data_IF_641656959447
#
_entry.id   IF_641656959447
#
_cell.length_a   1.000
_cell.length_b   1.000
_cell.length_c   1.000
_cell.angle_alpha   90.00
_cell.angle_beta   90.00
_cell.angle_gamma   90.00
#
_symmetry.space_group_name_H-M   'P 1'
#
loop_
_entity.id
_entity.type
_entity.pdbx_description
1 polymer ?
#
# COMPACT_ATOMS: atom_id res chain seq x y z
N UNK A 1 31.85 9.05 16.19
CA UNK A 1 31.34 7.65 16.80
C UNK A 1 29.69 8.35 16.34
N UNK A 2 29.24 8.03 15.21
CA UNK A 2 28.38 8.05 14.69
C UNK A 2 27.09 7.00 15.26
N UNK A 3 26.51 7.02 16.24
CA UNK A 3 25.44 6.10 16.57
C UNK A 3 24.62 5.89 15.62
N UNK A 4 24.65 4.50 14.71
CA UNK A 4 23.91 3.81 14.32
C UNK A 4 22.61 3.29 14.68
N UNK A 5 21.34 3.73 14.42
CA UNK A 5 20.60 3.28 15.00
C UNK A 5 19.99 1.89 14.36
N UNK A 6 19.71 1.12 15.64
CA UNK A 6 19.60 -0.24 15.96
C UNK A 6 18.39 -1.18 15.02
N UNK A 7 19.71 -1.87 13.72
CA UNK A 7 19.08 -2.73 12.76
C UNK A 7 19.11 -4.26 13.28
N UNK A 8 18.28 -3.94 13.93
CA UNK A 8 18.06 -5.92 14.75
C UNK A 8 16.90 -6.70 13.63
N UNK A 9 17.58 -7.23 12.82
CA UNK A 9 17.15 -8.44 11.80
C UNK A 9 15.79 -8.16 10.78
N UNK A 10 16.15 -7.19 10.15
CA UNK A 10 15.71 -7.41 9.05
C UNK A 10 16.62 -8.39 7.98
N UNK A 11 15.64 -8.70 6.98
CA UNK A 11 16.39 -10.23 6.19
C UNK A 11 17.35 -9.39 5.06
N UNK A 12 17.93 -10.14 4.50
CA UNK A 12 18.80 -9.25 3.16
C UNK A 12 17.20 -9.22 2.29
N UNK A 13 17.83 -8.05 1.32
CA UNK A 13 16.61 -7.28 0.53
C UNK A 13 15.15 -7.36 0.66
N UNK A 14 15.55 -6.89 2.27
CA UNK A 14 13.93 -6.40 2.43
C UNK A 14 13.87 -4.97 2.64
N UNK A 15 12.84 -4.53 2.91
CA UNK A 15 12.51 -2.84 3.13
C UNK A 15 12.15 -3.25 4.33
N UNK A 16 12.07 -1.96 5.55
CA UNK A 16 11.36 -1.88 6.73
C UNK A 16 10.23 -0.64 6.16
N UNK A 17 8.77 -1.35 6.76
CA UNK A 17 7.41 -0.85 6.44
C UNK A 17 6.83 -0.71 7.17
N UNK A 18 5.67 0.36 7.47
CA UNK A 18 4.73 -0.06 9.01
C UNK A 18 2.96 0.16 7.92
N UNK A 19 2.32 -0.57 8.23
CA UNK A 19 0.45 -1.21 7.87
C UNK A 19 0.11 -0.95 8.75
N UNK A 20 -0.75 0.46 8.81
CA UNK A 20 -1.88 0.90 10.14
C UNK A 20 -1.10 0.30 11.07
N UNK A 21 -0.16 0.95 11.69
CA UNK A 21 0.58 1.07 12.56
C UNK A 21 1.72 -0.03 13.05
N UNK A 22 1.29 -1.30 12.32
CA UNK A 22 2.06 -2.32 12.22
C UNK A 22 3.30 -2.67 11.52
N UNK A 23 4.67 -3.15 12.08
CA UNK A 23 6.34 -2.79 11.57
C UNK A 23 5.97 -4.14 10.81
N UNK A 24 6.66 -4.17 9.84
CA UNK A 24 6.52 -5.26 9.25
C UNK A 24 7.71 -5.46 7.82
N UNK A 25 8.12 -6.51 7.70
CA UNK A 25 9.52 -6.00 6.34
C UNK A 25 9.11 -7.00 4.98
N UNK A 26 8.58 -6.35 4.39
CA UNK A 26 8.89 -6.85 2.91
C UNK A 26 10.04 -6.81 1.67
N UNK A 27 10.28 -7.57 0.77
CA UNK A 27 11.29 -7.92 -0.17
C UNK A 27 11.09 -6.37 -1.19
N UNK A 28 12.40 -5.75 -1.63
CA UNK A 28 12.18 -5.10 -2.16
C UNK A 28 11.23 -4.57 -3.52
N UNK A 29 11.00 -4.04 -3.67
CA UNK A 29 10.33 -4.25 -5.48
C UNK A 29 9.25 -5.00 -5.44
N UNK A 30 8.66 -5.54 -3.80
CA UNK A 30 6.97 -6.31 -3.54
C UNK A 30 6.55 -4.61 -3.68
N UNK A 31 4.97 -4.89 -4.36
CA UNK A 31 3.87 -4.17 -4.06
C UNK A 31 3.91 -3.92 -2.71
N UNK A 32 2.75 -2.71 -2.22
CA UNK A 32 2.31 -2.57 -0.97
C UNK A 32 0.87 -3.26 -0.83
N UNK A 33 0.41 -3.82 -1.90
CA UNK A 33 -0.65 -4.74 -1.61
C UNK A 33 0.00 -6.37 -1.55
N UNK A 34 1.14 -6.58 -2.02
CA UNK A 34 1.39 -8.08 -1.13
C UNK A 34 2.17 -7.67 -0.09
N UNK A 35 2.81 -6.74 0.36
CA UNK A 35 3.08 -6.56 1.87
C UNK A 35 1.87 -6.76 2.70
N UNK A 36 0.97 -5.94 2.25
CA UNK A 36 -0.39 -6.16 3.25
C UNK A 36 -0.97 -7.56 3.16
N UNK A 37 -1.23 -8.34 2.18
CA UNK A 37 -1.56 -9.43 1.79
C UNK A 37 -0.92 -10.19 3.20
N UNK A 38 0.73 -10.33 3.12
CA UNK A 38 1.04 -11.28 3.68
C UNK A 38 1.18 -10.99 5.49
N UNK A 39 0.23 -9.91 5.57
CA UNK A 39 -0.21 -9.53 7.32
C UNK A 39 -1.35 -9.65 7.68
N UNK A 40 -2.28 -10.32 6.75
CA UNK A 40 -3.47 -10.16 6.52
C UNK A 40 -4.13 -8.59 6.74
N UNK A 41 -3.97 -8.15 5.95
CA UNK A 41 -4.48 -6.52 5.96
C UNK A 41 -5.48 -6.32 5.20
N UNK A 42 -6.42 -6.47 4.60
CA UNK A 42 -7.21 -6.19 3.43
C UNK A 42 -7.32 -5.23 2.65
N UNK A 43 -6.46 -4.93 1.37
CA UNK A 43 -7.06 -3.85 1.05
C UNK A 43 -7.93 -4.44 -0.67
N UNK A 44 -8.84 -3.78 -0.47
CA UNK A 44 -10.23 -3.91 -2.37
C UNK A 44 -9.33 -3.79 -3.08
N UNK A 45 -9.69 -5.06 -4.04
CA UNK A 45 -9.23 -4.45 -5.79
C UNK A 45 -10.05 -5.50 -6.75
N UNK A 46 -10.23 -4.75 -7.71
CA UNK A 46 -10.66 -5.53 -9.12
C UNK A 46 -9.77 -6.03 -9.32
N UNK A 47 -8.84 -5.55 -10.54
CA UNK A 47 -7.94 -5.66 -11.29
C UNK A 47 -7.26 -6.47 -11.25
N UNK A 48 -6.67 -6.44 -9.57
CA UNK A 48 -5.23 -7.16 -9.46
C UNK A 48 -5.40 -8.49 -8.79
N UNK A 49 -4.49 -9.32 -9.49
CA UNK A 49 -4.48 -10.81 -8.88
C UNK A 49 -2.90 -10.91 -8.80
N UNK A 50 -2.27 -11.63 -7.99
CA UNK A 50 -1.03 -12.14 -7.78
C UNK A 50 -0.48 -13.05 -8.88
N UNK A 51 -1.37 -13.80 -9.55
CA UNK A 51 -0.57 -14.67 -10.79
C UNK A 51 -0.88 -13.60 -12.36
N UNK A 52 -1.23 -12.49 -12.34
CA UNK A 52 -1.63 -11.75 -13.24
C UNK A 52 -0.73 -10.24 -13.26
N UNK A 53 -0.84 -9.84 -14.35
CA UNK A 53 0.31 -8.87 -14.74
C UNK A 53 -0.46 -7.47 -13.89
N UNK A 54 0.39 -6.58 -13.61
CA UNK A 54 -0.20 -5.11 -12.65
C UNK A 54 -1.09 -4.66 -13.97
N UNK A 55 -2.42 -4.48 -14.13
CA UNK A 55 -2.83 -4.02 -14.69
C UNK A 55 -3.17 -2.26 -14.15
N UNK A 56 -3.36 -2.15 -13.20
CA UNK A 56 -3.73 -0.44 -11.86
C UNK A 56 -4.96 0.35 -12.81
N UNK A 57 -5.92 -0.70 -13.28
CA UNK A 57 -6.80 -0.13 -14.01
C UNK A 57 -8.16 0.70 -13.06
N UNK A 58 -8.19 -0.29 -12.25
CA UNK A 58 -9.83 -0.33 -11.31
C UNK A 58 -9.88 0.89 -10.22
N UNK A 59 -7.74 1.19 -9.83
CA UNK A 59 -8.07 2.13 -8.52
C UNK A 59 -9.03 1.84 -7.21
N UNK A 60 -9.39 0.83 -7.14
CA UNK A 60 -9.88 0.39 -5.89
C UNK A 60 -8.96 0.46 -5.06
N UNK A 61 -7.93 -0.14 -4.99
CA UNK A 61 -6.72 -0.23 -4.03
C UNK A 61 -5.88 0.81 -3.52
N UNK A 62 -6.34 1.80 -3.20
CA UNK A 62 -6.16 3.21 -3.50
C UNK A 62 -5.89 3.65 -1.24
N UNK A 63 -4.66 3.69 -1.11
CA UNK A 63 -4.41 3.77 0.09
C UNK A 63 -3.29 5.23 0.20
N UNK A 64 -3.45 5.68 1.22
CA UNK A 64 -2.49 6.73 2.13
C UNK A 64 -1.31 6.53 2.59
N UNK A 65 -0.28 7.13 1.51
CA UNK A 65 1.04 6.84 1.79
C UNK A 65 1.92 7.99 2.82
N UNK A 66 2.56 7.78 3.67
CA UNK A 66 3.42 8.84 4.31
C UNK A 66 5.21 8.22 4.33
N UNK A 67 6.03 9.53 3.68
CA UNK A 67 7.36 8.99 3.86
C UNK A 67 7.78 10.21 3.92
N UNK A 68 9.17 9.96 4.71
CA UNK A 68 9.92 10.73 5.87
C UNK A 68 9.23 11.88 6.00
N UNK A 69 8.20 11.62 7.38
CA UNK A 69 6.90 12.43 7.79
C UNK A 69 5.96 13.02 7.15
N UNK A 70 6.05 13.57 5.73
CA UNK A 70 5.34 13.83 5.03
C UNK A 70 4.17 12.79 4.41
N UNK A 71 2.82 13.01 4.00
CA UNK A 71 2.27 12.39 3.30
C UNK A 71 1.91 12.65 1.64
N UNK A 72 1.97 11.62 1.08
CA UNK A 72 1.60 12.20 -0.31
C UNK A 72 0.68 12.61 -0.89
N UNK A 73 1.11 13.43 -1.86
CA UNK A 73 -0.45 14.33 -2.27
C UNK A 73 -1.36 13.68 -2.56
N UNK A 74 -1.14 12.80 -3.30
CA UNK A 74 -2.24 12.14 -3.67
C UNK A 74 -2.32 10.11 -2.84
N UNK A 75 -3.59 9.82 -2.27
CA UNK A 75 -3.47 8.42 -2.08
C UNK A 75 -2.68 7.90 -3.39
N UNK A 76 -2.26 6.82 -3.25
CA UNK A 76 -1.36 5.44 -4.17
C UNK A 76 -2.13 4.71 -4.25
N UNK A 77 -1.85 4.17 -5.72
CA UNK A 77 -2.37 2.49 -6.11
C UNK A 77 -1.87 1.64 -5.40
N UNK A 78 -2.34 1.03 -4.33
CA UNK A 78 -1.76 -0.44 -3.39
C UNK A 78 -0.78 -1.27 -4.25
N UNK A 79 -1.53 -1.62 -5.48
CA UNK A 79 -1.36 -2.59 -6.17
C UNK A 79 0.46 -2.17 -7.54
N UNK A 80 0.24 -1.10 -7.48
CA UNK A 80 1.53 -0.78 -8.49
C UNK A 80 2.78 0.55 -7.75
N UNK A 81 2.64 0.70 -6.55
CA UNK A 81 3.28 1.19 -5.51
C UNK A 81 4.19 0.05 -5.14
N UNK A 82 5.60 0.44 -5.56
CA UNK A 82 6.66 -0.32 -5.06
C UNK A 82 6.08 0.05 -3.05
N UNK A 83 7.46 -0.72 -2.57
CA UNK A 83 7.39 -0.53 -1.12
C UNK A 83 8.57 -0.17 -1.34
N UNK A 84 8.90 1.11 0.19
CA UNK A 84 10.47 1.26 0.36
C UNK A 84 10.46 1.51 1.72
N UNK A 85 11.68 2.24 2.05
CA UNK A 85 12.35 1.94 3.60
C UNK A 85 11.85 3.07 4.21
N UNK A 86 11.38 2.71 5.57
CA UNK A 86 10.56 3.88 6.48
C UNK A 86 8.88 4.50 5.60
N UNK A 87 8.65 3.86 4.85
CA UNK A 87 7.10 3.87 4.25
C UNK A 87 6.10 3.52 5.11
N UNK A 88 5.33 4.10 5.57
CA UNK A 88 4.05 4.00 6.16
C UNK A 88 2.90 4.20 5.65
N UNK A 89 2.21 3.42 5.55
CA UNK A 89 0.85 2.83 4.80
C UNK A 89 -0.22 2.52 5.97
N UNK A 90 -1.53 3.60 5.39
CA UNK A 90 -2.51 4.05 5.77
C UNK A 90 -3.82 3.18 5.24
N UNK A 91 -4.32 2.11 5.60
CA UNK A 91 -5.61 1.39 4.00
C UNK A 91 -7.09 2.07 4.71
N UNK A 92 -7.20 2.24 6.21
CA UNK A 92 -8.07 2.83 6.62
C UNK A 92 -8.52 4.66 6.73
N UNK A 93 -7.15 5.16 5.93
CA UNK A 93 -7.18 6.46 7.02
C UNK A 93 -8.75 7.45 6.01
N UNK A 94 -9.10 8.54 6.39
CA UNK A 94 -10.03 9.15 5.74
C UNK A 94 -9.93 9.07 4.00
N UNK A 95 -8.47 9.70 4.02
CA UNK A 95 -8.69 9.97 2.50
C UNK A 95 -8.56 8.63 1.42
N UNK A 96 -8.14 7.42 2.34
CA UNK A 96 -8.10 6.09 1.81
C UNK A 96 -9.65 5.34 1.78
N UNK A 97 -10.14 5.85 2.35
CA UNK A 97 -12.14 5.68 2.71
C UNK A 97 -12.46 6.47 1.49
N UNK A 98 -12.27 7.56 1.27
CA UNK A 98 -13.07 8.34 0.67
C UNK A 98 -13.04 8.76 -0.85
N UNK A 99 -11.12 7.78 -0.90
CA UNK A 99 -10.75 7.41 -2.77
C UNK A 99 -11.41 6.57 -3.33
N UNK A 100 -11.71 5.43 -2.22
CA UNK A 100 -12.48 4.15 -3.03
C UNK A 100 -13.88 4.31 -3.02
N UNK A 101 -14.32 4.73 -2.22
CA UNK A 101 -16.45 5.24 -2.44
C UNK A 101 -16.37 6.31 -3.21
N UNK A 102 -15.38 6.97 -3.69
CA UNK A 102 -15.87 7.60 -4.84
C UNK A 102 -15.42 6.65 -6.52
N UNK A 103 -14.17 6.39 -6.10
CA UNK A 103 -13.93 4.65 -7.16
C UNK A 103 -15.00 4.01 -7.07
N UNK A 104 -15.53 3.14 -5.94
CA UNK A 104 -16.87 2.30 -6.64
C UNK A 104 -18.23 3.23 -6.97
N UNK A 105 -18.42 4.30 -6.33
CA UNK A 105 -18.77 5.75 -7.37
C UNK A 105 -18.75 5.38 -8.80
N UNK A 106 -18.07 5.77 -9.07
CA UNK A 106 -17.61 5.52 -10.91
C UNK A 106 -17.81 4.10 -10.98
N UNK A 107 -17.49 3.30 -10.48
CA UNK A 107 -17.72 1.52 -10.78
C UNK A 107 -19.37 1.64 -11.51
N UNK A 108 -20.07 2.17 -10.28
CA UNK A 108 -21.41 1.72 -10.61
C UNK A 108 -22.25 2.24 -11.47
N UNK A 109 -21.59 3.86 -11.63
CA UNK A 109 -22.60 4.77 -12.41
C UNK A 109 -22.95 4.42 -14.05
N UNK A 110 -22.16 3.31 -14.10
CA UNK A 110 -22.53 2.16 -15.34
C UNK A 110 -22.90 1.29 -15.30
N UNK A 111 -22.96 0.87 -14.60
CA UNK A 111 -22.74 -0.46 -13.96
C UNK A 111 -24.84 -0.98 -14.12
N UNK A 112 -25.06 -2.14 -14.72
CA UNK A 112 -26.96 -2.89 -14.62
C UNK A 112 -26.84 -2.54 -12.83
N UNK A 113 -28.15 -2.59 -13.06
CA UNK A 113 -28.76 -3.07 -11.79
C UNK A 113 -29.57 -4.69 -11.89
#
# INVERSE_FOLDING_TARGET
MSAQPVTADVPPDHVTIEIDGKQTFAPKGSMIIQAADRIGVPIPRFCYHEKLPIAANCRMCMVEVEMGGRPMPKPQPACATPVADGMKIFTQSQRALSAQRNVMEFLLINHPL
#
